data_IF_778205629470
#
_entry.id   IF_778205629470
#
_cell.length_a   1.000
_cell.length_b   1.000
_cell.length_c   1.000
_cell.angle_alpha   90.00
_cell.angle_beta   90.00
_cell.angle_gamma   90.00
#
_symmetry.space_group_name_H-M   'P 1'
#
loop_
_entity.id
_entity.type
_entity.pdbx_description
1 polymer ?
#
# COMPACT_ATOMS: atom_id res chain seq x y z
N UNK A 1 16.87 2.59 12.88
CA UNK A 1 16.04 2.21 13.89
C UNK A 1 16.58 0.74 13.74
N UNK A 2 15.81 0.14 14.80
CA UNK A 2 16.27 -1.14 15.25
C UNK A 2 15.85 -2.04 14.08
N UNK A 3 16.37 -2.42 13.41
CA UNK A 3 15.85 -3.81 12.64
C UNK A 3 14.86 -4.98 13.20
N UNK A 4 13.90 -5.33 12.51
CA UNK A 4 12.64 -5.69 12.73
C UNK A 4 12.04 -5.22 13.80
N UNK A 5 12.58 -4.13 14.45
CA UNK A 5 10.83 -3.56 15.47
C UNK A 5 10.13 -3.00 14.71
N UNK A 6 8.73 -3.96 14.48
CA UNK A 6 7.95 -3.18 13.85
C UNK A 6 7.05 -2.50 14.70
N UNK A 7 6.55 -1.38 14.38
CA UNK A 7 5.43 -0.33 15.03
C UNK A 7 4.05 -0.53 14.12
N UNK A 8 3.13 -1.12 14.98
CA UNK A 8 1.74 -1.00 14.73
C UNK A 8 1.27 -2.44 13.99
N UNK A 9 0.88 -2.38 13.14
CA UNK A 9 0.13 -3.52 12.08
C UNK A 9 1.41 -3.83 10.98
N UNK A 10 1.36 -5.11 10.62
CA UNK A 10 2.24 -4.92 9.49
C UNK A 10 1.00 -4.75 8.20
N UNK A 11 1.37 -4.18 7.22
CA UNK A 11 0.46 -3.62 6.07
C UNK A 11 1.15 -4.12 4.63
N UNK A 12 0.44 -5.22 4.11
CA UNK A 12 1.22 -5.93 2.83
C UNK A 12 0.42 -5.12 1.51
N UNK A 13 0.98 -4.75 0.66
CA UNK A 13 0.11 -4.08 -0.46
C UNK A 13 0.66 -4.90 -1.37
N UNK A 14 -0.55 -5.47 -2.74
CA UNK A 14 -0.65 -6.41 -3.37
C UNK A 14 -1.14 -5.61 -4.59
N UNK A 15 -0.09 -5.65 -5.93
CA UNK A 15 -0.09 -4.92 -7.23
C UNK A 15 -1.18 -6.06 -7.72
N UNK A 16 -3.04 -5.03 -7.93
CA UNK A 16 -3.49 -6.03 -8.59
C UNK A 16 -3.87 -5.36 -9.93
N UNK A 17 -3.19 -4.44 -10.56
CA UNK A 17 -3.53 -4.17 -11.82
C UNK A 17 -2.60 -3.03 -11.96
N UNK A 18 -1.89 -2.75 -13.62
CA UNK A 18 -1.23 -1.99 -14.18
C UNK A 18 -1.70 -1.69 -15.85
N UNK A 19 -2.25 -0.20 -15.55
CA UNK A 19 -2.79 -0.26 -17.14
C UNK A 19 -1.64 0.55 -17.90
N UNK A 20 -1.07 -0.13 -18.62
CA UNK A 20 0.23 0.23 -19.33
C UNK A 20 1.62 -0.25 -18.89
N UNK A 21 2.48 0.38 -19.01
CA UNK A 21 3.99 0.01 -18.33
C UNK A 21 4.50 0.98 -17.38
N UNK A 22 4.43 0.32 -16.07
CA UNK A 22 4.65 1.08 -14.59
C UNK A 22 6.25 1.41 -15.16
N UNK A 23 7.01 3.12 -14.98
CA UNK A 23 8.24 3.37 -14.95
C UNK A 23 8.98 2.93 -13.72
N UNK A 24 8.69 2.22 -12.88
CA UNK A 24 9.08 1.82 -11.23
C UNK A 24 9.04 -0.10 -11.75
N UNK A 25 8.42 -0.37 -12.77
CA UNK A 25 8.60 -2.02 -13.25
C UNK A 25 7.24 -2.80 -12.16
N UNK A 26 6.62 -1.85 -11.58
CA UNK A 26 5.57 -2.98 -10.73
C UNK A 26 4.89 -3.38 -11.61
N UNK A 27 4.48 -4.67 -11.32
CA UNK A 27 3.46 -5.80 -11.84
C UNK A 27 2.63 -6.11 -11.16
N UNK A 28 1.63 -7.00 -12.07
CA UNK A 28 0.19 -7.35 -11.43
C UNK A 28 1.01 -8.72 -10.78
N UNK A 29 0.69 -8.53 -9.02
CA UNK A 29 0.53 -9.88 -8.36
C UNK A 29 1.85 -9.57 -7.60
N UNK A 30 2.43 -8.73 -7.97
CA UNK A 30 3.82 -8.51 -6.76
C UNK A 30 3.23 -7.64 -5.27
N UNK A 31 4.07 -8.59 -4.31
CA UNK A 31 3.78 -8.20 -2.73
C UNK A 31 4.96 -7.48 -2.61
N UNK A 32 4.39 -6.09 -1.65
CA UNK A 32 5.55 -5.59 -0.77
C UNK A 32 5.08 -4.92 0.52
N UNK A 33 5.95 -5.96 1.37
CA UNK A 33 5.52 -5.01 2.79
C UNK A 33 5.79 -3.69 3.21
N UNK A 34 4.81 -2.72 3.48
CA UNK A 34 5.31 -1.03 3.02
C UNK A 34 4.65 -0.79 5.11
N UNK A 35 5.46 0.23 5.65
CA UNK A 35 5.00 1.27 6.62
C UNK A 35 5.39 2.72 6.50
N UNK A 36 5.25 3.62 7.33
CA UNK A 36 5.79 4.42 7.30
C UNK A 36 6.76 5.08 7.37
N UNK A 37 7.85 4.06 7.81
CA UNK A 37 9.57 4.19 7.84
C UNK A 37 9.73 2.99 6.40
N UNK A 38 8.79 2.39 6.09
CA UNK A 38 9.81 1.53 4.77
C UNK A 38 8.72 1.59 3.91
N UNK A 39 9.36 2.08 2.44
CA UNK A 39 8.43 2.15 1.39
C UNK A 39 8.15 0.70 0.90
N UNK A 40 9.04 -0.35 0.84
CA UNK A 40 8.96 -1.50 0.66
C UNK A 40 9.27 -1.89 -0.89
N UNK A 41 9.84 -0.94 -1.61
CA UNK A 41 10.38 -1.36 -2.88
C UNK A 41 9.09 -0.23 -3.84
N UNK A 42 8.14 0.48 -2.92
CA UNK A 42 7.02 1.37 -4.28
C UNK A 42 7.74 2.49 -4.58
N UNK A 43 7.49 2.80 -6.26
CA UNK A 43 8.34 4.19 -6.47
C UNK A 43 7.33 5.30 -5.73
N UNK A 44 8.13 6.53 -5.44
CA UNK A 44 7.62 7.68 -4.76
C UNK A 44 6.74 8.01 -5.31
N UNK A 45 6.05 8.02 -6.38
CA UNK A 45 4.52 8.90 -6.74
C UNK A 45 3.54 7.47 -6.30
N UNK A 46 3.62 6.39 -6.13
CA UNK A 46 3.03 5.81 -5.42
C UNK A 46 2.74 5.64 -3.66
N UNK A 47 4.03 5.91 -3.33
CA UNK A 47 4.19 5.77 -2.00
C UNK A 47 3.79 6.89 -1.47
N UNK A 48 4.28 8.28 -2.38
CA UNK A 48 3.89 9.26 -1.58
C UNK A 48 2.15 9.55 -1.58
N UNK A 49 1.18 8.67 -2.37
CA UNK A 49 0.07 9.26 -2.91
C UNK A 49 -1.07 7.71 -1.67
N UNK A 50 0.19 6.83 -1.44
CA UNK A 50 -0.59 5.80 -0.74
C UNK A 50 -0.18 6.28 1.20
N UNK A 51 0.67 6.50 1.04
CA UNK A 51 1.51 6.79 2.55
C UNK A 51 0.70 7.38 3.68
N UNK A 52 -0.69 8.19 3.78
CA UNK A 52 -1.53 8.87 4.34
C UNK A 52 -2.64 7.21 5.29
N UNK A 53 -2.82 6.35 3.84
CA UNK A 53 -3.16 5.42 4.33
C UNK A 53 -3.05 4.12 4.73
N UNK A 54 -1.45 3.85 4.35
CA UNK A 54 -0.63 3.07 4.98
C UNK A 54 -0.10 3.01 6.77
N UNK A 55 -0.08 4.48 7.13
CA UNK A 55 0.02 4.74 8.39
C UNK A 55 -1.39 4.70 8.92
N UNK A 56 -2.81 4.89 8.27
CA UNK A 56 -3.75 4.82 9.00
C UNK A 56 -4.32 3.14 9.51
N UNK A 57 -3.57 2.33 8.27
CA UNK A 57 -4.08 1.24 8.70
C UNK A 57 -2.80 0.19 9.04
N UNK A 58 -1.64 1.06 9.62
CA UNK A 58 -0.18 0.58 10.66
C UNK A 58 -0.77 0.70 11.67
N UNK A 59 -1.63 1.59 12.22
CA UNK A 59 -2.12 2.05 13.51
C UNK A 59 -3.31 2.57 14.08
N UNK A 60 -4.07 0.93 13.46
CA UNK A 60 -5.26 0.72 13.46
C UNK A 60 -6.38 1.36 13.19
N UNK A 61 -6.38 2.62 12.01
CA UNK A 61 -7.56 3.91 11.83
C UNK A 61 -8.20 2.31 10.88
N UNK A 62 -9.23 2.86 10.22
CA UNK A 62 -9.57 2.40 8.52
C UNK A 62 -11.26 3.00 8.53
N UNK A 63 -11.40 2.60 7.63
CA UNK A 63 -12.74 3.32 7.24
C UNK A 63 -14.03 2.56 7.44
N UNK A 64 -15.13 3.53 7.70
CA UNK A 64 -16.14 2.66 8.31
C UNK A 64 -16.59 1.29 7.82
N UNK A 65 -17.32 0.45 8.13
CA UNK A 65 -17.45 -0.90 7.96
C UNK A 65 -18.33 -1.08 6.93
N UNK A 66 -19.15 0.06 6.77
CA UNK A 66 -20.14 0.12 5.76
C UNK A 66 -19.69 0.01 4.47
N UNK A 67 -18.44 0.67 4.44
CA UNK A 67 -17.54 0.80 3.11
C UNK A 67 -16.98 -0.32 2.81
N UNK A 68 -17.12 -1.42 3.40
CA UNK A 68 -16.17 -2.35 2.92
C UNK A 68 -15.27 -3.28 4.26
N UNK A 69 -14.08 -3.91 4.28
CA UNK A 69 -13.49 -4.21 5.19
C UNK A 69 -12.31 -2.70 5.48
N UNK A 70 -12.45 -2.19 6.94
CA UNK A 70 -12.08 -1.36 7.13
C UNK A 70 -10.01 -2.06 7.27
N UNK A 71 -9.65 -3.22 6.86
CA UNK A 71 -8.60 -3.55 7.10
C UNK A 71 -7.94 -3.47 5.54
N UNK A 72 -8.85 -3.03 4.41
CA UNK A 72 -8.25 -2.89 3.00
C UNK A 72 -8.58 -1.44 2.57
N UNK A 73 -7.51 -0.87 1.67
CA UNK A 73 -7.69 -0.30 1.21
C UNK A 73 -7.32 -0.15 -0.05
N UNK A 74 -7.68 0.18 -1.31
CA UNK A 74 -7.61 0.06 -2.60
C UNK A 74 -7.11 1.53 -3.43
N UNK A 75 -6.01 1.64 -3.99
CA UNK A 75 -5.81 2.63 -4.72
C UNK A 75 -5.12 2.67 -6.01
N UNK A 76 -5.17 3.73 -6.72
CA UNK A 76 -4.61 4.00 -7.81
C UNK A 76 -3.42 4.36 -7.90
N UNK A 77 -2.27 4.85 -8.59
CA UNK A 77 -1.25 5.44 -9.01
C UNK A 77 -1.50 6.88 -9.38
N UNK A 78 -1.02 7.85 -9.36
CA UNK A 78 -0.81 9.06 -9.76
C UNK A 78 -0.85 9.53 -11.18
N UNK A 79 -0.31 8.59 -11.59
CA UNK A 79 0.34 8.44 -13.28
C UNK A 79 -1.13 8.05 -13.82
N UNK A 80 -1.66 8.37 -14.57
CA UNK A 80 -2.71 8.26 -15.45
C UNK A 80 -2.69 7.49 -16.85
N UNK A 81 -1.43 7.74 -17.23
CA UNK A 81 -1.26 7.17 -18.42
C UNK A 81 -0.58 5.49 -18.27
N UNK A 82 0.09 5.36 -16.84
CA UNK A 82 0.13 3.93 -16.79
C UNK A 82 -0.13 3.88 -14.76
N UNK A 83 -1.35 3.80 -15.08
CA UNK A 83 -2.30 3.38 -13.71
C UNK A 83 -1.69 2.08 -13.35
N UNK A 84 -1.47 2.06 -11.85
CA UNK A 84 -0.81 0.95 -10.66
C UNK A 84 -2.13 0.91 -10.15
N UNK A 85 -2.87 -0.41 -9.97
CA UNK A 85 -3.97 -0.13 -8.57
C UNK A 85 -3.07 -1.34 -7.38
N UNK A 86 -3.27 -0.76 -6.18
CA UNK A 86 -2.37 -1.74 -5.14
C UNK A 86 -3.72 -1.16 -3.71
N UNK A 87 -3.45 -2.61 -3.80
CA UNK A 87 -4.41 -3.12 -2.71
C UNK A 87 -3.73 -3.21 -1.13
N UNK A 88 -4.37 -2.36 -0.31
CA UNK A 88 -2.88 -2.57 1.23
C UNK A 88 -3.87 -2.78 2.25
N UNK A 89 -3.73 -3.58 3.11
CA UNK A 89 -4.19 -4.65 3.80
C UNK A 89 -3.34 -4.99 5.16
N UNK A 90 -4.05 -4.28 5.93
CA UNK A 90 -3.47 -5.03 7.52
C UNK A 90 -3.69 -6.48 7.88
N UNK A 91 -2.58 -6.37 8.31
CA UNK A 91 -2.40 -8.14 8.70
C UNK A 91 -2.65 -8.06 10.21
N UNK A 92 -3.41 -8.86 10.78
CA UNK A 92 -4.07 -8.88 11.78
C UNK A 92 -3.82 -10.39 12.22
N UNK A 93 -2.35 -10.27 12.86
CA UNK A 93 -1.46 -11.85 13.51
C UNK A 93 -1.67 -11.53 14.85
#
# INVERSE_FOLDING_TARGET
MAENERVGYRVIGTIKGAKGTCSAGHKMGDLVEVSGHDAGGLCGFLYHHAFPYILMLQFGGGFPAEWGDPDVVELDCIDRGNTVTIELKRIRD
#
